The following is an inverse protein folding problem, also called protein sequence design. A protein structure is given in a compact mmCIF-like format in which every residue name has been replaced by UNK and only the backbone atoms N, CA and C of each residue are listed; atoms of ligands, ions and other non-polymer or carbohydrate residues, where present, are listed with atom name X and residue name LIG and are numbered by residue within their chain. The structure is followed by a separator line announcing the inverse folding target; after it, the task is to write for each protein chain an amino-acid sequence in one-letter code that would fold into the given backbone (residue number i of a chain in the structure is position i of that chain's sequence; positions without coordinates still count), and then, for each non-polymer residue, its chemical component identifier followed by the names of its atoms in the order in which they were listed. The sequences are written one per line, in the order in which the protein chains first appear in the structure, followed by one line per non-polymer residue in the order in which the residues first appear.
data_IF_051784436172
#
_entry.id   IF_051784436172
#
_cell.length_a   1.000
_cell.length_b   1.000
_cell.length_c   1.000
_cell.angle_alpha   90.00
_cell.angle_beta   90.00
_cell.angle_gamma   90.00
#
_symmetry.space_group_name_H-M   'P 1'
#
loop_
_entity.id
_entity.type
_entity.pdbx_description
1 polymer ?
#
# COMPACT_ATOMS: atom_id res chain seq x y z
N UNK A 1 -6.93 -5.83 19.26
CA UNK A 1 -7.22 -5.48 17.97
C UNK A 1 -8.79 -6.26 17.51
N UNK A 2 -9.56 -5.87 18.28
CA UNK A 2 -10.73 -6.82 18.22
C UNK A 2 -11.88 -5.75 17.53
N UNK A 3 -12.05 -4.57 17.62
CA UNK A 3 -12.73 -3.69 16.47
C UNK A 3 -12.18 -3.08 15.46
N UNK A 4 -12.32 -3.13 14.43
CA UNK A 4 -11.13 -2.06 13.49
C UNK A 4 -11.89 -1.37 12.44
N UNK A 5 -11.21 -0.13 11.90
CA UNK A 5 -12.25 0.33 11.21
C UNK A 5 -10.84 0.77 10.13
N UNK A 6 -11.60 0.55 9.03
CA UNK A 6 -10.79 0.78 8.06
C UNK A 6 -11.07 2.16 6.39
N UNK A 7 -10.21 2.91 6.85
CA UNK A 7 -10.08 4.31 5.90
C UNK A 7 -9.88 3.47 4.86
N UNK A 8 -10.46 4.47 4.03
CA UNK A 8 -10.23 4.22 2.08
C UNK A 8 -10.94 2.52 1.78
N UNK A 9 -11.63 2.04 2.60
CA UNK A 9 -11.53 0.39 2.49
C UNK A 9 -12.21 -0.25 0.71
N UNK A 10 -12.51 1.23 0.28
CA UNK A 10 -12.65 1.02 -1.50
C UNK A 10 -11.88 0.69 -2.46
N UNK A 11 -10.08 1.38 -2.00
CA UNK A 11 -9.58 1.28 -2.30
C UNK A 11 -8.81 0.14 -3.21
N UNK A 12 -7.73 0.08 -3.56
CA UNK A 12 -6.58 -1.13 -3.74
C UNK A 12 -6.27 -1.93 -3.11
N UNK A 13 -5.46 -1.65 -1.81
CA UNK A 13 -5.22 -2.64 -0.65
C UNK A 13 -6.75 -2.55 0.48
N UNK A 14 -7.19 -1.16 0.17
CA UNK A 14 -7.81 -1.02 1.41
C UNK A 14 -9.68 -2.24 1.40
N UNK A 15 -9.97 -2.39 -0.16
CA UNK A 15 -10.94 -4.06 -0.62
C UNK A 15 -10.31 -5.22 0.17
N UNK A 16 -9.43 -5.40 -0.31
CA UNK A 16 -9.05 -6.67 0.03
C UNK A 16 -8.45 -7.05 1.44
N UNK A 17 -7.95 -5.95 2.16
CA UNK A 17 -7.33 -5.80 3.43
C UNK A 17 -8.67 -6.00 4.47
N UNK A 18 -9.73 -5.68 3.93
CA UNK A 18 -10.92 -5.45 4.29
C UNK A 18 -11.50 -6.98 4.60
N UNK A 19 -11.79 -7.82 3.54
CA UNK A 19 -11.94 -8.79 3.11
C UNK A 19 -11.08 -9.66 4.29
N UNK A 20 -9.28 -9.56 4.38
CA UNK A 20 -8.89 -10.55 4.81
C UNK A 20 -9.01 -10.38 6.54
N UNK A 21 -9.24 -9.17 6.85
CA UNK A 21 -9.83 -8.91 8.13
C UNK A 21 -10.86 -9.53 8.74
N UNK A 22 -11.92 -8.97 7.50
CA UNK A 22 -12.99 -9.86 8.38
C UNK A 22 -13.07 -11.29 8.19
N UNK A 23 -12.23 -12.34 7.44
CA UNK A 23 -12.23 -13.56 7.70
C UNK A 23 -11.35 -13.71 8.82
N UNK A 24 -10.85 -13.02 9.24
CA UNK A 24 -9.62 -13.32 10.37
C UNK A 24 -10.30 -12.67 12.14
N UNK A 25 -10.81 -11.58 12.03
CA UNK A 25 -11.75 -10.92 13.24
C UNK A 25 -12.98 -11.15 13.18
N UNK A 26 -13.70 -11.27 11.79
CA UNK A 26 -15.47 -11.46 12.09
C UNK A 26 -16.23 -10.37 11.38
N UNK A 27 -16.79 -10.80 10.44
CA UNK A 27 -17.53 -9.71 9.66
C UNK A 27 -17.92 -8.25 10.53
N UNK A 28 -19.22 -8.38 11.56
CA UNK A 28 -19.53 -7.36 12.01
C UNK A 28 -18.17 -6.59 13.03
N UNK A 29 -16.84 -6.94 13.30
CA UNK A 29 -15.72 -6.39 13.66
C UNK A 29 -15.02 -5.37 12.78
N UNK A 30 -15.14 -5.55 11.70
CA UNK A 30 -14.53 -4.66 10.53
C UNK A 30 -15.30 -4.14 9.61
N UNK A 31 -15.00 -2.87 10.06
CA UNK A 31 -15.94 -1.51 9.80
C UNK A 31 -15.35 -1.00 8.45
N UNK A 32 -16.44 -0.86 6.68
CA UNK A 32 -15.24 -0.42 5.94
C UNK A 32 -15.53 0.99 5.62
N UNK A 33 -14.53 1.72 5.65
CA UNK A 33 -14.82 3.11 5.82
C UNK A 33 -14.73 3.85 4.12
N UNK A 34 -15.54 4.37 3.75
CA UNK A 34 -15.59 5.17 2.17
C UNK A 34 -15.77 6.44 2.67
N UNK A 35 -15.64 7.23 1.04
CA UNK A 35 -16.09 8.73 1.00
C UNK A 35 -17.63 8.31 -0.55
N UNK A 36 -18.40 9.42 -0.45
CA UNK A 36 -19.74 9.73 -1.14
C UNK A 36 -19.09 9.13 -2.53
N UNK A 37 -19.64 8.73 -3.39
CA UNK A 37 -19.25 8.13 -4.55
C UNK A 37 -18.03 7.07 -5.28
N UNK A 38 -17.86 6.43 -3.98
CA UNK A 38 -16.73 5.30 -3.82
C UNK A 38 -17.68 4.45 -2.74
N UNK A 39 -19.00 4.17 -3.03
CA UNK A 39 -19.63 3.26 -2.23
C UNK A 39 -18.69 1.73 -2.49
N UNK A 40 -18.60 0.68 -0.94
CA UNK A 40 -18.56 -0.79 -1.29
C UNK A 40 -19.61 -1.33 -1.97
N UNK A 41 -18.87 -2.21 -2.63
CA UNK A 41 -19.84 -3.04 -3.77
C UNK A 41 -19.65 -4.84 -3.55
N UNK A 42 -20.62 -5.52 -4.36
CA UNK A 42 -20.53 -7.01 -3.78
C UNK A 42 -20.36 -7.27 -2.48
N UNK A 43 -19.45 -8.48 -2.24
CA UNK A 43 -19.35 -8.62 -1.42
C UNK A 43 -18.54 -8.06 -0.17
N UNK A 44 -17.54 -7.06 -0.44
CA UNK A 44 -17.35 -5.90 0.45
C UNK A 44 -18.64 -5.25 1.07
N UNK A 45 -19.75 -5.06 0.25
CA UNK A 45 -20.91 -4.25 0.91
C UNK A 45 -21.75 -5.36 2.07
N UNK A 46 -21.90 -6.46 1.50
CA UNK A 46 -23.10 -7.73 1.71
C UNK A 46 -22.30 -8.12 3.24
N UNK A 47 -20.71 -8.50 3.47
CA UNK A 47 -20.04 -9.48 4.45
C UNK A 47 -19.97 -8.90 5.71
N UNK A 48 -19.96 -7.17 5.41
CA UNK A 48 -20.16 -6.77 7.03
C UNK A 48 -20.75 -4.98 7.19
N UNK A 49 -20.31 -4.25 7.96
CA UNK A 49 -20.61 -3.19 8.15
C UNK A 49 -20.49 -2.07 7.39
N UNK A 50 -20.34 -0.92 6.74
CA UNK A 50 -19.99 0.00 5.93
C UNK A 50 -20.64 1.45 6.33
N UNK A 51 -19.47 2.40 6.35
CA UNK A 51 -20.06 3.36 6.46
C UNK A 51 -19.14 5.04 6.49
N UNK A 52 -19.71 5.79 6.27
CA UNK A 52 -18.74 7.47 5.51
C UNK A 52 -17.88 7.19 6.24
N UNK A 53 -16.92 7.46 5.87
CA UNK A 53 -15.43 7.92 6.59
C UNK A 53 -14.38 9.07 6.22
N UNK A 54 -14.65 9.94 5.90
CA UNK A 54 -13.96 10.61 4.95
C UNK A 54 -12.58 11.58 6.26
N UNK A 55 -11.52 11.06 5.97
CA UNK A 55 -10.37 11.78 6.72
C UNK A 55 -10.46 13.10 6.57
N UNK A 56 -10.95 13.85 6.15
CA UNK A 56 -11.28 15.28 6.29
C UNK A 56 -12.00 15.42 7.09
N UNK A 57 -12.81 14.79 7.87
CA UNK A 57 -13.74 15.27 8.66
C UNK A 57 -13.43 14.10 10.02
N UNK A 58 -12.65 14.91 10.60
CA UNK A 58 -12.24 13.96 12.35
C UNK A 58 -13.65 13.90 13.18
N UNK A 59 -14.68 14.74 13.20
CA UNK A 59 -15.84 14.54 14.14
C UNK A 59 -16.47 13.42 13.67
N UNK A 60 -17.21 13.30 12.07
CA UNK A 60 -17.26 12.09 11.45
C UNK A 60 -16.30 10.42 11.85
N UNK A 61 -14.96 10.52 12.41
CA UNK A 61 -14.35 9.47 12.20
C UNK A 61 -14.44 9.43 13.86
N UNK A 62 -14.55 10.19 14.58
CA UNK A 62 -14.71 10.20 15.90
C UNK A 62 -16.22 9.66 16.53
N UNK A 63 -17.06 9.92 15.59
CA UNK A 63 -18.53 9.22 15.78
C UNK A 63 -18.89 7.87 15.68
N UNK A 64 -17.56 7.70 14.67
CA UNK A 64 -17.70 5.91 13.82
C UNK A 64 -16.85 5.00 15.18
N UNK A 65 -15.86 5.73 15.88
CA UNK A 65 -14.91 5.04 16.43
C UNK A 65 -15.65 4.95 18.09
N UNK A 66 -16.76 6.03 18.29
CA UNK A 66 -17.35 5.48 19.42
C UNK A 66 -18.64 4.91 19.23
N UNK A 67 -19.22 4.90 17.88
CA UNK A 67 -20.62 3.75 18.03
C UNK A 67 -20.01 2.39 17.45
N UNK A 68 -18.78 1.88 16.89
CA UNK A 68 -18.57 0.97 16.49
C UNK A 68 -17.45 -0.15 17.57
N UNK A 69 -16.90 0.60 18.76
CA UNK A 69 -16.13 0.49 20.00
C UNK A 69 -14.72 0.27 19.30
N UNK A 70 -14.19 1.21 17.94
CA UNK A 70 -12.71 0.58 17.34
C UNK A 70 -11.68 1.15 18.13
N UNK A 71 -10.95 -0.06 18.35
CA UNK A 71 -9.76 -0.27 18.97
C UNK A 71 -8.13 0.05 17.94
N UNK A 72 -8.33 -0.15 16.84
CA UNK A 72 -7.74 0.24 15.81
C UNK A 72 -8.34 0.46 14.60
N UNK A 73 -7.35 1.40 13.69
CA UNK A 73 -7.43 1.97 12.37
C UNK A 73 -6.84 1.89 11.55
N UNK A 74 -7.05 1.69 10.41
CA UNK A 74 -6.49 1.39 9.41
C UNK A 74 -6.32 2.86 8.24
N UNK A 75 -5.63 3.26 8.27
CA UNK A 75 -5.69 4.92 7.87
C UNK A 75 -4.99 4.62 6.32
N UNK A 76 -5.71 4.22 5.60
CA UNK A 76 -5.11 3.91 4.06
C UNK A 76 -5.81 5.19 2.85
N UNK A 77 -6.42 6.16 3.12
CA UNK A 77 -6.41 7.15 2.30
C UNK A 77 -5.28 8.06 2.02
N UNK A 78 -5.01 8.04 0.49
CA UNK A 78 -4.10 9.17 0.10
C UNK A 78 -4.52 8.92 -1.10
N UNK A 79 -3.76 9.83 -2.05
CA UNK A 79 -3.97 10.09 -3.65
C UNK A 79 -2.40 9.18 -4.02
N UNK A 80 -2.31 8.58 -5.02
CA UNK A 80 -1.58 8.17 -5.54
C UNK A 80 -0.40 8.73 -6.36
N UNK A 81 0.50 8.80 -6.66
CA UNK A 81 1.71 9.61 -7.40
C UNK A 81 1.74 10.48 -8.32
N UNK A 82 1.05 9.63 -9.37
CA UNK A 82 1.03 10.37 -10.51
C UNK A 82 -0.19 11.40 -10.62
N UNK A 83 -1.49 10.96 -9.61
CA UNK A 83 -2.52 12.05 -9.41
C UNK A 83 -1.96 13.30 -8.30
N UNK A 84 -1.29 12.48 -7.50
CA UNK A 84 -0.77 13.89 -6.15
C UNK A 84 -0.10 14.54 -7.09
N UNK A 85 0.90 14.54 -7.95
CA UNK A 85 1.59 15.52 -8.60
C UNK A 85 0.48 16.48 -9.45
N UNK A 86 -0.65 15.83 -9.91
CA UNK A 86 -1.16 16.34 -10.67
C UNK A 86 -2.65 17.73 -9.69
N UNK A 87 -2.51 17.36 -8.23
CA UNK A 87 -3.67 17.63 -7.76
C UNK A 87 -2.83 17.72 -6.19
N UNK A 88 -1.68 18.38 -5.89
CA UNK A 88 -0.56 18.52 -4.64
C UNK A 88 -1.20 19.34 -3.09
N UNK A 89 -2.23 20.31 -3.58
CA UNK A 89 -3.21 20.99 -2.23
C UNK A 89 -3.73 19.71 -1.82
N UNK A 90 -4.71 18.26 -2.82
CA UNK A 90 -5.57 18.04 -2.58
C UNK A 90 -4.51 16.57 -1.88
N UNK A 91 -3.52 16.19 -2.35
CA UNK A 91 -2.45 15.18 -1.70
C UNK A 91 -2.61 15.57 -0.30
N UNK A 92 -1.84 16.95 0.11
CA UNK A 92 -1.77 17.20 1.40
C UNK A 92 -2.79 17.57 2.04
N UNK A 93 -4.01 17.63 2.06
CA UNK A 93 -5.32 17.86 2.62
C UNK A 93 -5.42 16.14 2.78
N UNK A 94 -5.61 15.63 2.09
CA UNK A 94 -6.45 13.82 2.51
C UNK A 94 -4.87 13.44 3.33
N UNK A 95 -3.84 13.59 2.67
CA UNK A 95 -2.51 12.42 3.01
C UNK A 95 -1.90 13.24 5.06
N UNK A 96 -1.79 14.60 4.66
CA UNK A 96 -1.13 15.56 6.28
C UNK A 96 -2.76 16.01 7.10
N UNK A 97 -3.88 16.43 6.49
CA UNK A 97 -4.36 17.15 7.58
C UNK A 97 -5.46 16.24 7.63
N UNK A 98 -5.71 14.92 6.84
CA UNK A 98 -6.64 13.68 7.30
C UNK A 98 -5.99 13.06 8.30
N UNK A 99 -4.54 12.67 8.19
CA UNK A 99 -4.09 11.73 9.33
C UNK A 99 -3.66 12.96 10.42
N UNK A 100 -3.68 13.69 10.03
CA UNK A 100 -3.95 14.81 11.82
C UNK A 100 -4.99 14.42 12.07
N UNK A 101 -6.28 14.66 11.77
CA UNK A 101 -7.74 14.17 12.32
C UNK A 101 -7.65 12.73 12.97
N UNK A 102 -7.24 11.47 12.16
CA UNK A 102 -6.95 10.07 12.59
C UNK A 102 -6.45 9.92 14.09
N UNK A 103 -5.12 10.61 13.93
CA UNK A 103 -4.09 10.37 14.81
C UNK A 103 -4.95 11.72 16.27
N UNK A 104 -5.42 12.62 16.10
CA UNK A 104 -6.17 13.21 17.26
C UNK A 104 -7.45 12.43 17.50
N UNK A 105 -8.41 11.34 16.50
CA UNK A 105 -8.80 10.65 17.24
C UNK A 105 -8.50 9.72 17.88
N UNK A 106 -7.37 9.20 17.24
CA UNK A 106 -6.64 7.67 17.77
C UNK A 106 -6.10 7.95 19.92
N UNK A 107 -5.94 9.22 19.38
CA UNK A 107 -4.95 9.88 21.00
C UNK A 107 -6.18 9.99 22.02
N UNK A 108 -7.35 10.97 21.68
CA UNK A 108 -8.78 10.64 22.72
C UNK A 108 -9.55 8.98 22.60
N UNK A 109 -9.58 8.82 21.75
CA UNK A 109 -10.41 7.13 22.21
C UNK A 109 -9.33 5.94 22.21
N UNK A 110 -8.10 6.36 22.29
CA UNK A 110 -7.02 5.07 22.80
C UNK A 110 -6.78 3.99 21.75
N UNK A 111 -7.02 4.78 20.34
CA UNK A 111 -6.78 3.43 18.87
C UNK A 111 -5.37 3.39 18.75
N UNK A 112 -5.06 2.20 18.36
CA UNK A 112 -3.86 2.19 17.71
C UNK A 112 -3.95 2.46 15.89
N UNK A 113 -3.03 2.80 15.34
CA UNK A 113 -3.25 3.10 14.33
C UNK A 113 -2.26 2.74 12.74
N UNK A 114 -2.42 2.25 12.02
CA UNK A 114 -1.65 2.03 10.67
C UNK A 114 -2.16 2.72 10.05
N UNK A 115 -0.61 3.61 9.70
CA UNK A 115 -0.68 4.11 8.26
C UNK A 115 0.37 4.34 7.40
N UNK A 116 -0.03 3.28 6.32
CA UNK A 116 1.22 3.28 5.14
C UNK A 116 1.90 4.42 4.74
N UNK A 117 3.46 4.07 5.16
CA UNK A 117 4.10 4.37 4.21
C UNK A 117 4.71 3.69 2.64
N UNK A 118 5.61 4.01 1.99
CA UNK A 118 5.83 3.60 0.44
C UNK A 118 7.50 4.11 -0.18
N UNK A 119 8.20 3.05 -1.08
CA UNK A 119 9.13 3.61 -1.54
C UNK A 119 9.21 4.53 -1.90
N UNK A 120 8.09 5.59 -2.49
CA UNK A 120 7.91 6.93 -2.70
C UNK A 120 8.28 7.64 -1.91
N UNK A 121 9.00 7.73 -0.97
CA UNK A 121 9.10 8.62 0.58
C UNK A 121 10.66 8.60 0.15
N UNK A 122 11.37 7.94 -0.43
CA UNK A 122 13.02 7.71 -0.72
C UNK A 122 12.67 9.27 -2.05
N UNK A 123 14.29 9.36 -2.59
CA UNK A 123 14.40 10.20 -3.66
C UNK A 123 16.00 9.45 -3.99
N UNK A 124 16.61 10.55 -4.75
CA UNK A 124 17.97 10.27 -5.51
C UNK A 124 19.04 10.66 -4.62
N UNK A 125 18.69 10.97 -3.91
CA UNK A 125 20.10 11.22 -2.83
C UNK A 125 20.39 9.72 -1.80
N UNK A 126 19.15 9.18 -1.68
CA UNK A 126 18.80 7.48 -0.94
C UNK A 126 19.82 6.90 -1.40
N UNK A 127 20.64 6.07 -0.70
CA UNK A 127 20.80 4.85 -1.47
C UNK A 127 19.82 4.30 -2.16
N UNK A 128 20.26 3.37 -3.47
CA UNK A 128 19.28 3.14 -4.03
C UNK A 128 19.28 1.54 -4.00
N UNK A 129 20.57 0.73 -3.79
CA UNK A 129 20.63 -0.75 -3.68
C UNK A 129 20.55 -1.05 -1.83
N UNK A 130 19.52 -2.07 -1.70
CA UNK A 130 19.40 -1.88 -0.55
C UNK A 130 19.31 -0.81 0.82
N UNK A 131 18.82 0.02 0.49
CA UNK A 131 18.18 1.14 0.92
C UNK A 131 17.91 0.92 2.45
N UNK A 132 18.91 1.08 3.47
CA UNK A 132 18.73 1.03 4.62
C UNK A 132 17.44 1.59 5.17
N UNK A 133 17.26 1.07 6.19
CA UNK A 133 16.23 1.46 7.63
C UNK A 133 16.20 2.76 7.54
N UNK A 134 17.12 3.38 8.39
CA UNK A 134 17.26 4.31 8.43
C UNK A 134 18.79 5.23 7.89
N UNK A 135 17.95 6.14 6.54
CA UNK A 135 18.38 6.85 5.52
C UNK A 135 18.05 8.17 5.33
N UNK A 136 18.51 9.18 4.44
CA UNK A 136 17.82 10.29 3.63
C UNK A 136 16.91 9.78 2.85
N UNK A 137 15.67 10.93 3.07
CA UNK A 137 14.57 10.75 2.80
C UNK A 137 14.44 12.45 1.77
N UNK A 138 14.41 12.28 1.00
CA UNK A 138 14.54 13.76 0.12
C UNK A 138 13.77 13.99 -0.94
N UNK A 139 12.10 12.98 -0.94
CA UNK A 139 11.91 13.03 -2.24
C UNK A 139 11.64 13.94 -3.39
N UNK A 140 11.14 13.91 -4.30
CA UNK A 140 10.90 15.23 -5.11
C UNK A 140 9.53 15.20 -5.70
N UNK A 141 8.58 14.42 -4.83
CA UNK A 141 7.22 14.40 -5.63
C UNK A 141 6.38 14.96 -4.26
N UNK A 142 5.20 15.03 -4.35
CA UNK A 142 4.16 15.76 -3.71
C UNK A 142 3.82 14.02 -2.45
N UNK A 143 3.41 12.86 -3.36
CA UNK A 143 3.25 11.67 -3.15
C UNK A 143 4.32 11.38 -2.27
N UNK A 144 5.89 11.85 -2.56
CA UNK A 144 6.53 11.15 -1.39
C UNK A 144 6.76 12.25 -0.02
N UNK A 145 6.62 13.55 -0.66
CA UNK A 145 6.74 14.37 1.05
C UNK A 145 5.67 14.13 1.62
N UNK A 146 4.40 13.62 1.47
CA UNK A 146 3.41 13.04 2.14
C UNK A 146 3.54 12.22 2.82
N UNK A 147 4.19 11.22 2.35
CA UNK A 147 4.98 10.04 3.10
C UNK A 147 5.55 10.02 4.15
N UNK A 148 6.48 11.45 4.10
CA UNK A 148 7.81 11.08 4.93
C UNK A 148 7.14 12.09 5.63
N UNK A 149 6.34 13.02 5.64
CA UNK A 149 5.65 13.71 7.02
C UNK A 149 4.97 12.60 7.53
N UNK A 150 3.75 11.55 6.97
CA UNK A 150 2.94 10.75 7.53
C UNK A 150 4.06 9.96 8.54
N UNK A 151 4.96 9.18 8.25
CA UNK A 151 6.14 8.83 9.36
C UNK A 151 6.56 9.60 10.22
N UNK A 152 7.27 10.70 9.90
CA UNK A 152 7.49 12.25 11.12
C UNK A 152 6.39 12.38 12.17
N UNK A 153 4.89 12.35 11.55
CA UNK A 153 3.95 12.70 12.26
C UNK A 153 3.43 11.37 13.25
N UNK A 154 3.64 10.30 12.70
CA UNK A 154 2.87 9.18 13.44
C UNK A 154 4.50 9.13 14.68
N UNK A 155 5.35 9.12 14.25
CA UNK A 155 6.82 8.91 15.76
C UNK A 155 6.42 10.11 16.44
N UNK A 156 5.77 11.65 16.07
CA UNK A 156 5.55 12.16 17.11
C UNK A 156 4.29 11.75 17.98
N UNK A 157 3.50 11.43 17.37
CA UNK A 157 2.45 10.65 18.17
C UNK A 157 2.61 9.68 19.27
N UNK A 158 3.10 8.87 18.83
CA UNK A 158 3.68 7.75 19.66
C UNK A 158 4.73 8.27 20.63
N UNK A 159 5.95 9.34 20.59
CA UNK A 159 6.86 9.32 21.21
C UNK A 159 6.12 10.65 22.28
N UNK A 160 5.11 11.44 21.73
CA UNK A 160 4.89 12.68 22.63
C UNK A 160 3.01 11.64 23.70
N UNK A 161 2.63 10.93 22.87
CA UNK A 161 1.28 11.15 23.00
C UNK A 161 0.93 9.48 23.47
N UNK A 162 1.76 8.41 23.23
CA UNK A 162 1.51 7.32 23.17
C UNK A 162 0.59 6.26 22.61
N UNK A 163 0.43 7.42 21.46
CA UNK A 163 -0.26 6.52 20.54
C UNK A 163 0.24 5.53 19.74
N UNK A 164 -0.31 4.45 19.81
CA UNK A 164 0.41 3.33 18.71
C UNK A 164 0.03 3.70 17.54
N UNK A 165 1.56 3.91 16.48
CA UNK A 165 1.39 4.18 15.75
C UNK A 165 2.07 2.90 14.73
N UNK A 166 2.10 2.23 13.98
CA UNK A 166 2.83 1.46 13.22
C UNK A 166 2.39 1.50 11.55
N UNK A 167 3.88 1.30 10.74
CA UNK A 167 3.99 1.81 9.24
C UNK A 167 4.52 0.57 8.63
N UNK A 168 4.49 0.52 7.64
CA UNK A 168 5.48 -0.40 6.49
C UNK A 168 5.27 1.13 5.34
N UNK A 169 6.64 0.59 4.81
CA UNK A 169 6.96 1.36 3.13
C UNK A 169 7.14 0.52 2.04
N UNK A 170 5.52 0.39 1.76
CA UNK A 170 5.09 -0.45 0.78
C UNK A 170 6.28 -0.45 -0.49
N UNK A 171 6.42 -1.63 -1.18
CA UNK A 171 7.06 -1.82 -2.74
C UNK A 171 6.01 -1.25 -3.41
N UNK A 172 6.60 -1.38 -4.63
CA UNK A 172 4.95 -1.48 -5.41
C UNK A 172 4.17 -2.83 -5.80
N UNK A 173 2.71 -2.39 -5.26
CA UNK A 173 1.85 -3.72 -4.92
C UNK A 173 1.54 -4.31 -6.31
N UNK A 174 1.05 -5.33 -6.51
CA UNK A 174 0.58 -6.06 -7.86
C UNK A 174 -0.42 -6.93 -6.93
N UNK A 175 -1.61 -7.09 -7.78
CA UNK A 175 -3.04 -7.20 -7.60
C UNK A 175 -3.77 -7.85 -8.18
N UNK A 176 -4.37 -9.37 -8.42
CA UNK A 176 -4.83 -9.82 -9.02
C UNK A 176 -6.30 -9.22 -8.98
N UNK A 177 -6.87 -8.84 -8.01
CA UNK A 177 -8.16 -8.36 -7.70
C UNK A 177 -8.90 -6.79 -8.13
N UNK A 178 -8.28 -5.92 -7.71
CA UNK A 178 -8.20 -4.66 -8.04
C UNK A 178 -7.60 -4.54 -9.11
N UNK A 179 -8.16 -3.52 -9.82
CA UNK A 179 -7.22 -2.94 -11.19
C UNK A 179 -6.63 -1.82 -10.66
N UNK A 180 -5.15 -1.20 -11.43
CA UNK A 180 -4.48 -0.36 -10.60
C UNK A 180 -5.04 0.87 -10.66
N UNK A 181 -4.67 1.60 -9.62
CA UNK A 181 -5.23 3.42 -9.30
C UNK A 181 -4.83 4.29 -10.00
N UNK A 182 -3.61 4.40 -11.50
CA UNK A 182 -2.90 5.78 -11.34
C UNK A 182 -1.16 5.51 -10.92
N UNK A 183 -0.33 4.58 -10.36
CA UNK A 183 0.34 4.88 -10.14
C UNK A 183 1.42 4.38 -10.95
N UNK A 184 2.93 4.79 -10.41
CA UNK A 184 3.86 4.23 -11.97
C UNK A 184 4.37 3.03 -11.74
N UNK A 185 4.20 1.89 -10.96
CA UNK A 185 4.12 0.72 -10.42
C UNK A 185 3.14 -0.46 -11.59
N UNK A 186 2.20 0.20 -12.07
CA UNK A 186 0.65 -0.04 -12.04
C UNK A 186 1.31 -1.25 -13.43
N UNK A 187 2.44 -0.60 -14.18
CA UNK A 187 2.86 -1.80 -15.58
C UNK A 187 2.87 -3.13 -15.19
N UNK A 188 3.59 -3.34 -14.19
CA UNK A 188 3.48 -4.62 -13.36
C UNK A 188 2.28 -5.15 -12.98
N UNK A 189 0.98 -5.32 -13.14
CA UNK A 189 -0.21 -5.29 -13.22
C UNK A 189 -0.81 -5.17 -14.28
N UNK A 190 -0.68 -4.25 -15.11
CA UNK A 190 -1.46 -4.25 -16.62
C UNK A 190 -0.98 -5.23 -17.93
N UNK A 191 0.69 -5.58 -17.44
CA UNK A 191 1.25 -6.55 -18.07
C UNK A 191 0.81 -7.57 -18.43
N UNK A 192 0.21 -8.24 -16.75
CA UNK A 192 -0.70 -9.08 -16.53
C UNK A 192 -1.83 -9.46 -17.28
N UNK A 193 -2.63 -8.36 -17.59
CA UNK A 193 -3.85 -8.54 -17.98
C UNK A 193 -3.75 -8.23 -19.53
N UNK A 194 -2.65 -7.80 -19.82
CA UNK A 194 -2.83 -7.89 -21.52
C UNK A 194 -2.18 -9.65 -21.89
N UNK A 195 -1.10 -10.15 -20.88
CA UNK A 195 -0.72 -11.66 -21.43
C UNK A 195 -1.86 -12.19 -21.29
N UNK A 196 -2.88 -12.45 -20.65
CA UNK A 196 -4.50 -13.02 -20.37
C UNK A 196 -5.33 -12.86 -21.30
N UNK A 197 -5.35 -11.76 -21.65
CA UNK A 197 -6.12 -11.30 -22.93
C UNK A 197 -5.61 -11.31 -24.47
N UNK A 198 -4.58 -11.68 -24.03
CA UNK A 198 -4.16 -12.13 -25.75
C UNK A 198 -3.57 -10.70 -26.43
N UNK A 199 -3.07 -9.81 -25.44
CA UNK A 199 -2.79 -8.18 -26.46
C UNK A 199 -1.39 -7.81 -26.12
N UNK A 200 -1.29 -7.27 -27.27
CA UNK A 200 0.84 -6.70 -26.66
C UNK A 200 0.43 -5.29 -26.22
N UNK A 201 1.60 -5.66 -24.88
CA UNK A 201 1.70 -4.70 -23.69
C UNK A 201 2.80 -4.03 -24.36
N UNK A 202 2.34 -2.80 -24.40
CA UNK A 202 3.12 -1.72 -24.67
C UNK A 202 3.83 -0.48 -22.81
N UNK A 203 4.99 -1.40 -22.33
CA UNK A 203 4.95 -0.89 -21.38
C UNK A 203 6.25 0.66 -21.01
N UNK A 204 5.55 1.45 -20.05
CA UNK A 204 5.30 2.79 -20.31
C UNK A 204 7.36 2.96 -19.35
N UNK A 205 8.06 1.92 -19.16
CA UNK A 205 8.77 2.10 -17.86
C UNK A 205 10.14 1.23 -18.39
N UNK A 206 11.00 2.21 -18.81
CA UNK A 206 12.80 1.64 -19.62
C UNK A 206 12.78 0.28 -18.82
N UNK A 207 13.43 -0.44 -19.59
CA UNK A 207 14.22 -2.09 -19.39
C UNK A 207 15.06 -1.69 -18.71
N UNK A 208 15.72 -2.26 -17.39
CA UNK A 208 16.43 -2.17 -16.57
C UNK A 208 16.41 -1.01 -15.62
N UNK A 209 15.29 -1.09 -15.93
CA UNK A 209 14.61 0.19 -14.18
C UNK A 209 14.18 -0.93 -13.10
N UNK A 210 15.16 -1.47 -12.18
CA UNK A 210 14.92 -1.99 -11.40
C UNK A 210 13.90 -1.17 -10.30
N UNK A 211 12.75 -1.58 -9.33
CA UNK A 211 11.91 -1.55 -8.56
C UNK A 211 11.53 -2.63 -7.76
N UNK A 212 11.47 -2.62 -6.40
CA UNK A 212 10.97 -3.44 -5.26
C UNK A 212 9.97 -3.38 -5.71
N UNK A 213 8.98 -4.73 -5.47
CA UNK A 213 7.29 -5.17 -5.81
C UNK A 213 7.03 -6.08 -4.56
N UNK A 214 6.13 -6.39 -4.72
CA UNK A 214 4.87 -7.12 -3.99
C UNK A 214 3.97 -7.59 -4.25
N UNK A 215 3.62 -8.89 -3.88
CA UNK A 215 2.60 -9.28 -4.14
C UNK A 215 0.85 -8.99 -3.20
N UNK A 216 -0.19 -8.52 -3.37
CA UNK A 216 -0.79 -8.08 -2.44
C UNK A 216 -0.92 -8.74 -1.66
N UNK A 217 -1.14 -10.47 -1.44
CA UNK A 217 -1.78 -11.30 -0.09
C UNK A 217 -0.03 -11.48 0.76
N UNK A 218 1.19 -10.73 0.43
CA UNK A 218 2.15 -10.89 1.31
C UNK A 218 1.92 -9.18 1.77
N UNK A 219 1.60 -8.21 0.91
CA UNK A 219 1.32 -6.51 1.49
C UNK A 219 0.15 -6.78 2.62
N UNK A 220 -0.85 -7.60 2.34
CA UNK A 220 -2.34 -7.71 3.61
C UNK A 220 -1.50 -8.26 4.67
N UNK A 221 -0.84 -9.49 4.63
CA UNK A 221 0.25 -10.14 5.67
C UNK A 221 0.95 -9.06 6.38
N UNK A 222 1.84 -8.12 5.94
CA UNK A 222 2.60 -7.45 6.54
C UNK A 222 1.84 -6.76 7.67
N UNK A 223 0.50 -5.60 6.40
CA UNK A 223 -0.31 -4.52 7.68
C UNK A 223 -0.84 -5.78 8.42
N UNK A 224 -1.06 -6.70 8.07
CA UNK A 224 -1.90 -7.19 9.25
C UNK A 224 -0.65 -7.85 10.97
N UNK A 225 0.09 -8.77 10.52
CA UNK A 225 1.15 -8.83 11.72
C UNK A 225 1.80 -7.98 11.92
N UNK A 226 2.45 -7.22 11.38
CA UNK A 226 3.15 -6.00 12.15
C UNK A 226 2.12 -5.31 13.18
N UNK A 227 0.30 -5.14 12.75
CA UNK A 227 -0.57 -4.61 13.79
C UNK A 227 -0.77 -5.62 14.98
N UNK A 228 -0.77 -7.11 14.80
CA UNK A 228 -0.53 -8.45 15.61
C UNK A 228 0.56 -8.44 16.55
N UNK A 229 2.24 -7.97 16.25
CA UNK A 229 3.79 -8.02 16.63
C UNK A 229 3.07 -6.98 18.42
N UNK A 230 4.02 -7.55 18.87
CA UNK A 230 4.40 -7.10 20.60
C UNK A 230 4.69 -5.80 20.04
N UNK A 231 4.00 -4.44 20.52
CA UNK A 231 4.56 -3.25 20.44
C UNK A 231 5.60 -3.30 21.40
N UNK A 232 6.43 -3.68 22.57
CA UNK A 232 7.59 -3.78 23.00
C UNK A 232 8.71 -3.87 22.47
N UNK A 233 8.74 -4.33 21.16
CA UNK A 233 9.64 -5.48 20.23
C UNK A 233 9.77 -4.41 18.80
N UNK A 234 9.26 -3.55 19.26
CA UNK A 234 9.01 -2.40 17.66
C UNK A 234 10.00 -1.09 18.23
N UNK A 235 11.20 -0.89 17.35
CA UNK A 235 12.10 0.14 17.94
C UNK A 235 11.83 0.86 15.82
N UNK A 236 11.50 0.47 15.37
CA UNK A 236 11.16 1.32 13.67
C UNK A 236 9.80 1.41 13.57
N UNK A 237 9.25 1.58 14.90
CA UNK A 237 7.32 1.61 14.12
C UNK A 237 6.96 2.42 12.89
N UNK A 238 7.38 3.90 12.46
CA UNK A 238 7.04 4.24 11.37
C UNK A 238 7.97 4.47 10.80
N UNK A 239 8.68 4.09 10.03
CA UNK A 239 7.67 3.15 8.92
C UNK A 239 8.86 1.96 8.91
N UNK A 240 8.65 0.62 8.84
CA UNK A 240 8.99 -0.48 8.39
C UNK A 240 9.64 -0.70 6.73
N UNK A 241 10.88 -0.89 6.62
CA UNK A 241 11.15 -1.36 5.29
C UNK A 241 10.79 -2.71 4.75
N UNK A 242 10.00 -3.05 4.06
CA UNK A 242 9.31 -4.41 3.23
C UNK A 242 9.95 -4.92 2.49
N UNK A 243 10.43 -5.93 2.18
CA UNK A 243 11.17 -6.12 0.71
C UNK A 243 10.15 -7.34 0.28
N UNK A 244 9.78 -7.82 -0.76
CA UNK A 244 9.77 -9.27 -1.53
C UNK A 244 10.72 -9.23 -3.00
N UNK A 245 10.37 -8.79 -4.16
CA UNK A 245 11.30 -9.12 -4.88
C UNK A 245 11.32 -7.98 -5.73
N UNK A 246 13.12 -7.43 -6.51
CA UNK A 246 13.25 -6.55 -7.22
C UNK A 246 13.45 -7.03 -8.56
N UNK A 247 12.47 -6.18 -9.25
CA UNK A 247 12.71 -6.61 -11.05
C UNK A 247 12.30 -5.32 -11.65
N UNK A 248 12.81 -5.55 -13.01
CA UNK A 248 12.77 -4.94 -13.99
C UNK A 248 11.55 -5.18 -14.82
N UNK A 249 10.64 -4.31 -15.96
CA UNK A 249 10.06 -5.05 -16.84
C UNK A 249 10.17 -6.06 -17.28
N UNK A 250 12.04 -6.01 -17.92
CA UNK A 250 12.22 -7.34 -18.67
C UNK A 250 12.16 -8.87 -18.38
N UNK A 251 12.46 -8.58 -16.86
CA UNK A 251 12.32 -9.79 -16.13
C UNK A 251 10.78 -10.26 -15.74
N UNK A 252 9.70 -9.48 -15.56
CA UNK A 252 8.63 -9.78 -15.48
C UNK A 252 8.25 -10.45 -16.67
N UNK A 253 8.47 -9.46 -17.90
CA UNK A 253 7.81 -10.25 -19.17
C UNK A 253 8.71 -11.46 -19.52
N UNK A 254 9.48 -11.72 -19.26
CA UNK A 254 10.31 -13.04 -19.31
C UNK A 254 9.59 -14.07 -18.49
N UNK A 255 9.29 -13.99 -16.92
CA UNK A 255 8.57 -14.79 -16.32
C UNK A 255 7.77 -15.05 -16.63
N UNK A 256 6.35 -14.11 -17.36
CA UNK A 256 4.72 -14.28 -17.88
C UNK A 256 5.26 -15.06 -19.45
N UNK A 257 6.06 -14.70 -19.93
CA UNK A 257 6.06 -15.70 -21.40
C UNK A 257 6.71 -17.41 -21.22
N UNK A 258 7.30 -17.71 -20.08
CA UNK A 258 7.27 -19.37 -19.47
C UNK A 258 6.07 -19.77 -19.93
N UNK A 259 5.07 -18.17 -19.39
CA UNK A 259 3.73 -19.32 -19.05
C UNK A 259 2.94 -19.00 -20.68
N UNK A 260 2.85 -17.99 -21.16
CA UNK A 260 1.98 -17.52 -22.57
C UNK A 260 3.51 -17.39 -23.23
N UNK A 261 3.83 -18.54 -24.04
CA UNK A 261 4.84 -18.28 -25.39
C UNK A 261 5.05 -17.28 -26.33
N UNK A 262 3.30 -16.89 -26.76
CA UNK A 262 3.22 -15.70 -27.85
C UNK A 262 3.05 -14.72 -27.25
N UNK A 263 3.26 -14.22 -25.84
CA UNK A 263 3.07 -13.24 -25.38
C UNK A 263 4.31 -11.97 -25.93
N UNK A 264 3.65 -10.37 -26.10
CA UNK A 264 4.54 -9.68 -27.11
C UNK A 264 4.03 -8.46 -25.94
N UNK A 265 6.06 -8.06 -25.91
CA UNK A 265 6.26 -6.57 -24.96
C UNK A 265 7.31 -5.85 -25.92
N UNK A 266 6.42 -4.30 -26.08
CA UNK A 266 7.24 -3.02 -26.48
C UNK A 266 7.41 -2.53 -25.62
N UNK A 267 7.95 -1.55 -25.77
CA UNK A 267 8.82 -0.19 -24.99
C UNK A 267 7.93 1.28 -25.70
N UNK A 268 6.99 1.93 -24.63
CA UNK A 268 6.80 3.43 -24.84
C UNK A 268 6.86 4.26 -24.41
N UNK A 269 7.83 4.89 -23.83
CA UNK A 269 8.28 5.49 -22.35
C UNK A 269 7.57 6.20 -21.90
N UNK A 270 6.99 6.96 -20.76
CA UNK A 270 6.18 7.57 -20.26
C UNK A 270 7.41 8.37 -19.49
N UNK A 271 7.79 9.67 -20.07
CA UNK A 271 8.90 10.51 -19.02
C UNK A 271 8.36 11.24 -17.24
N UNK A 272 7.09 10.86 -17.48
CA UNK A 272 6.97 11.49 -16.11
C UNK A 272 6.93 10.04 -15.15
N UNK A 273 6.30 8.73 -15.58
CA UNK A 273 6.90 7.72 -14.69
C UNK A 273 8.02 7.22 -14.78
N UNK A 274 8.80 7.44 -15.64
CA UNK A 274 9.99 7.21 -15.65
C UNK A 274 11.14 8.17 -14.72
N UNK A 275 10.74 9.33 -14.91
CA UNK A 275 11.29 10.30 -13.92
C UNK A 275 11.13 9.75 -12.56
N UNK A 276 10.00 9.45 -12.04
CA UNK A 276 9.34 8.66 -10.80
C UNK A 276 10.32 7.53 -10.21
N UNK A 277 10.07 6.52 -10.77
CA UNK A 277 10.57 5.38 -10.65
C UNK A 277 12.30 5.65 -10.74
N UNK A 278 12.73 6.07 -11.93
CA UNK A 278 14.48 6.38 -11.77
C UNK A 278 15.01 7.34 -9.99
N UNK A 279 14.01 7.53 -9.45
CA UNK A 279 14.09 8.47 -8.13
C UNK A 279 13.63 7.11 -6.99
N UNK A 280 13.18 6.14 -7.11
CA UNK A 280 12.98 5.24 -5.76
C UNK A 280 14.11 4.31 -5.65
N UNK A 281 14.39 3.78 -4.81
CA UNK A 281 15.28 2.75 -4.56
C UNK A 281 14.48 1.39 -5.88
N UNK A 282 16.10 0.71 -5.96
CA UNK A 282 16.27 -0.54 -6.90
C UNK A 282 15.35 -1.72 -5.79
N UNK A 283 16.08 -1.48 -4.49
CA UNK A 283 15.83 -2.82 -3.20
C UNK A 283 15.87 -2.04 -1.63
N UNK A 284 15.59 -2.59 -0.98
CA UNK A 284 15.05 -2.44 0.65
C UNK A 284 15.95 -3.44 1.25
N UNK A 285 16.34 -3.03 2.47
CA UNK A 285 16.86 -3.62 3.58
C UNK A 285 15.69 -3.77 4.05
N UNK A 286 15.52 -5.22 4.57
CA UNK A 286 14.08 -5.34 5.47
C UNK A 286 14.48 -5.68 7.09
N UNK A 287 16.32 -5.98 7.04
CA UNK A 287 16.08 -6.62 8.14
C UNK A 287 15.78 -6.31 9.34
N UNK A 288 15.61 -4.93 9.75
CA UNK A 288 14.93 -4.69 10.64
C UNK A 288 13.17 -5.34 11.10
N UNK A 289 12.55 -5.17 9.46
CA UNK A 289 11.47 -5.88 9.85
C UNK A 289 11.58 -7.66 10.27
N UNK A 290 12.34 -7.90 9.59
CA UNK A 290 12.25 -9.73 10.06
C UNK A 290 12.90 -9.82 11.68
N UNK A 291 13.59 -8.87 11.72
CA UNK A 291 14.22 -8.83 13.65
C UNK A 291 13.39 -8.87 14.66
N UNK A 292 12.72 -7.29 14.51
CA UNK A 292 11.47 -6.73 15.63
C UNK A 292 10.19 -8.01 15.31
N UNK A 293 9.65 -8.19 13.86
CA UNK A 293 7.99 -8.52 14.32
C UNK A 293 8.16 -9.73 13.16
N UNK A 294 9.78 -10.40 12.68
CA UNK A 294 9.57 -11.65 12.38
C UNK A 294 8.74 -11.41 10.45
N UNK A 295 8.59 -10.81 9.75
CA UNK A 295 8.54 -10.43 8.34
C UNK A 295 9.15 -11.47 7.68
N UNK A 296 8.67 -11.70 6.48
CA UNK A 296 8.80 -12.96 5.34
C UNK A 296 8.10 -13.25 4.64
N UNK A 297 8.20 -12.56 3.35
CA UNK A 297 7.54 -12.79 2.02
C UNK A 297 7.19 -14.20 1.94
N UNK A 298 5.78 -14.45 1.37
CA UNK A 298 5.61 -15.80 1.43
C UNK A 298 5.82 -16.19 -0.64
N UNK A 299 5.86 -14.64 -1.31
CA UNK A 299 5.80 -15.01 -3.17
C UNK A 299 7.27 -14.79 -2.88
N UNK A 300 7.89 -15.22 -4.31
CA UNK A 300 9.19 -15.08 -5.38
C UNK A 300 8.17 -14.25 -6.71
N UNK A 301 8.61 -14.04 -7.59
CA UNK A 301 8.12 -13.47 -9.34
C UNK A 301 7.64 -15.04 -10.16
N UNK A 302 8.48 -15.80 -9.53
CA UNK A 302 7.74 -17.16 -10.30
C UNK A 302 6.14 -17.54 -9.59
N UNK A 303 6.14 -17.67 -8.18
CA UNK A 303 5.28 -18.23 -7.55
C UNK A 303 3.54 -17.27 -8.04
N UNK A 304 4.38 -15.92 -7.95
CA UNK A 304 3.59 -14.45 -7.86
C UNK A 304 2.50 -15.01 -9.65
N UNK A 305 3.69 -14.93 -10.41
CA UNK A 305 3.14 -15.19 -11.82
C UNK A 305 2.45 -16.21 -12.21
N UNK A 306 2.48 -17.39 -12.15
CA UNK A 306 1.53 -18.55 -11.54
C UNK A 306 0.44 -17.96 -11.33
N UNK A 307 0.18 -18.19 -9.99
CA UNK A 307 -1.17 -17.23 -9.34
C UNK A 307 -1.61 -15.90 -10.50
N UNK A 308 -1.17 -15.07 -10.13
CA UNK A 308 -1.32 -13.80 -11.25
C UNK A 308 -2.12 -14.43 -12.98
N UNK A 309 -1.47 -15.54 -13.25
CA UNK A 309 -1.85 -15.81 -14.80
C UNK A 309 -3.06 -16.42 -14.55
N UNK A 310 -3.35 -17.31 -13.48
CA UNK A 310 -4.45 -18.50 -12.96
C UNK A 310 -5.74 -17.05 -12.47
N UNK A 311 -5.49 -16.68 -11.84
CA UNK A 311 -6.54 -15.83 -11.15
C UNK A 311 -7.07 -14.86 -12.33
N UNK A 312 -6.56 -14.41 -13.04
CA UNK A 312 -6.65 -13.14 -14.25
C UNK A 312 -7.65 -14.23 -15.13
N UNK A 313 -7.42 -15.60 -15.63
CA UNK A 313 -7.50 -16.29 -16.69
C UNK A 313 -9.12 -16.62 -15.55
N UNK A 314 -9.33 -17.02 -14.35
CA UNK A 314 -10.63 -16.88 -14.04
C UNK A 314 -11.56 -16.12 -14.23
N UNK A 315 -11.35 -14.97 -13.75
CA UNK A 315 -11.97 -13.60 -13.66
C UNK A 315 -12.18 -13.07 -14.99
N UNK A 316 -11.26 -13.10 -15.91
CA UNK A 316 -12.34 -12.56 -17.25
C UNK A 316 -12.29 -13.46 -18.13
N UNK A 317 -12.71 -14.72 -17.67
CA UNK A 317 -13.63 -15.89 -18.33
C UNK A 317 -15.66 -15.10 -18.43
#
# INVERSE_FOLDING_TARGET
MEHILIIGATGQIGSELTMELRKRYGNANVVAGYIPGAEPKGELKESGPSVIADVTDGEAIASVVKEYHIDTIYNLAALLSVVAESKPKLAWKIGIDGLWNVLEVAREQGCAVFTPSSIGSFGASTPHTKTPQDTIQRPRTMYGVTKVTTELLSDYYFNKYGVDTRAVRFPGIISNVTPPGGGTTDYAVDIYYSAVKGEKFVCPIKQGTLMDMMYMPDALNAAITLMEADPARLIHRNAFNIASMSFDPETIYQAIKKHVPQFEMIYDIDPLKQRIADSWPDSLDDTCAREEWGWKPAYNLESMTVDMLEKLREKLK
#
